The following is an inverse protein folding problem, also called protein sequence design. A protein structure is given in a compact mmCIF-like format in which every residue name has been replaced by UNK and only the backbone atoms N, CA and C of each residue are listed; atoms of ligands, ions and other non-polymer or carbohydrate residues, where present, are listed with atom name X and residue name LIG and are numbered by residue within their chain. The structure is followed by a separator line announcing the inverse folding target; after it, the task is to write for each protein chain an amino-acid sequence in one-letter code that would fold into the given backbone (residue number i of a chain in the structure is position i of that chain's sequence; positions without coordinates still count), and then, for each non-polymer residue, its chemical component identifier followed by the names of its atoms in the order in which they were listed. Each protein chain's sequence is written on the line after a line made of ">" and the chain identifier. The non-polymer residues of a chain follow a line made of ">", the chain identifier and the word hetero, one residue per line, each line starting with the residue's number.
data_IF_352597434461
#
_entry.id   IF_352597434461
#
_cell.length_a   1.000
_cell.length_b   1.000
_cell.length_c   1.000
_cell.angle_alpha   90.00
_cell.angle_beta   90.00
_cell.angle_gamma   90.00
#
_symmetry.space_group_name_H-M   'P 1'
#
loop_
_entity.id
_entity.type
_entity.pdbx_description
1 polymer ?
#
# COMPACT_ATOMS: atom_id res chain seq x y z
N UNK A 1 6.47 -8.89 32.04
CA UNK A 1 6.73 -7.57 31.68
C UNK A 1 5.54 -7.09 31.43
N UNK A 2 4.74 -7.54 30.16
CA UNK A 2 3.43 -7.21 29.27
C UNK A 2 2.17 -6.59 30.35
N UNK A 3 2.42 -7.65 31.41
CA UNK A 3 0.86 -6.90 32.29
C UNK A 3 2.03 -5.85 32.99
N UNK A 4 3.02 -5.48 33.53
CA UNK A 4 3.00 -4.79 34.35
C UNK A 4 3.50 -2.95 33.85
N UNK A 5 3.29 -3.33 32.77
CA UNK A 5 3.16 -2.09 31.53
C UNK A 5 2.35 -1.08 31.78
N UNK A 6 2.73 0.18 31.47
CA UNK A 6 0.91 1.37 31.95
C UNK A 6 -0.06 1.05 30.99
N UNK A 7 -1.28 1.77 31.31
CA UNK A 7 -2.45 1.44 30.42
C UNK A 7 -1.85 1.95 28.97
N UNK A 8 -3.09 1.33 28.11
CA UNK A 8 -2.45 0.90 26.29
C UNK A 8 -0.96 0.87 26.01
N UNK A 9 -0.09 -0.35 26.35
CA UNK A 9 0.98 -0.07 26.10
C UNK A 9 1.42 -0.45 24.33
N UNK A 10 2.36 -0.24 23.99
CA UNK A 10 2.87 -0.54 22.43
C UNK A 10 3.84 -1.16 22.45
N UNK A 11 3.67 -2.64 22.13
CA UNK A 11 4.81 -3.84 22.19
C UNK A 11 4.82 -4.26 20.65
N UNK A 12 6.39 -4.09 20.28
CA UNK A 12 6.55 -4.30 19.05
C UNK A 12 8.24 -5.78 19.31
N UNK A 13 7.88 -6.97 18.91
CA UNK A 13 7.71 -8.03 19.08
C UNK A 13 9.01 -8.27 17.60
N UNK A 14 10.20 -7.78 17.48
CA UNK A 14 10.94 -8.35 16.13
C UNK A 14 11.21 -9.34 15.31
N UNK A 15 11.99 -9.65 16.67
CA UNK A 15 13.05 -11.25 16.51
C UNK A 15 12.52 -11.89 15.28
N UNK A 16 13.41 -12.42 14.60
CA UNK A 16 12.93 -12.86 13.45
C UNK A 16 13.93 -14.25 13.11
N UNK A 17 12.96 -15.82 13.10
CA UNK A 17 11.89 -15.75 12.54
C UNK A 17 10.85 -15.63 14.13
N UNK A 18 11.23 -15.57 15.25
CA UNK A 18 10.82 -15.80 16.56
C UNK A 18 10.37 -14.97 16.94
N UNK A 19 9.61 -13.69 17.03
CA UNK A 19 9.33 -13.07 18.24
C UNK A 19 9.47 -12.87 19.24
N UNK A 20 10.03 -12.13 20.47
CA UNK A 20 10.25 -11.99 21.77
C UNK A 20 8.65 -12.95 22.75
N UNK A 21 7.92 -12.80 22.08
CA UNK A 21 6.38 -12.78 22.73
C UNK A 21 5.36 -13.39 21.36
N UNK A 22 4.86 -14.74 21.26
CA UNK A 22 3.94 -14.41 20.10
C UNK A 22 2.25 -13.35 20.38
N UNK A 23 2.28 -13.90 19.16
CA UNK A 23 0.84 -12.28 19.15
C UNK A 23 -0.26 -12.79 20.38
N UNK A 24 -0.55 -14.41 20.23
CA UNK A 24 -1.47 -14.70 21.14
C UNK A 24 -1.27 -14.65 22.51
N UNK A 25 0.06 -15.19 22.85
CA UNK A 25 0.25 -14.87 24.50
C UNK A 25 0.22 -13.60 25.22
N UNK A 26 0.43 -12.39 23.93
CA UNK A 26 0.43 -11.23 24.24
C UNK A 26 -0.61 -10.50 24.53
N UNK A 27 -1.59 -11.16 23.66
CA UNK A 27 -2.97 -10.69 23.69
C UNK A 27 -3.78 -10.99 24.59
N UNK A 28 -3.17 -12.62 24.68
CA UNK A 28 -3.83 -13.15 25.91
C UNK A 28 -3.92 -12.39 27.62
N UNK A 29 -2.61 -11.58 27.83
CA UNK A 29 -1.79 -11.84 28.84
C UNK A 29 -2.83 -9.87 29.15
N UNK A 30 -3.56 -8.98 27.96
CA UNK A 30 -4.49 -8.17 28.32
C UNK A 30 -4.95 -7.81 26.84
N UNK A 31 -5.90 -6.64 27.26
CA UNK A 31 -6.91 -6.55 25.91
C UNK A 31 -6.13 -5.07 25.29
N UNK A 32 -5.92 -4.24 26.09
CA UNK A 32 -5.33 -3.03 25.80
C UNK A 32 -4.27 -2.52 25.06
N UNK A 33 -3.61 -3.48 24.58
CA UNK A 33 -2.44 -3.85 23.56
C UNK A 33 -2.46 -3.54 22.67
N UNK A 34 -1.78 -2.81 22.24
CA UNK A 34 -1.34 -2.11 20.85
C UNK A 34 -0.16 -3.41 19.98
N UNK A 35 0.31 -4.36 19.57
CA UNK A 35 0.83 -5.00 19.14
C UNK A 35 1.49 -4.68 17.56
N UNK A 36 3.13 -5.09 17.78
CA UNK A 36 3.41 -5.05 16.28
C UNK A 36 4.22 -5.99 16.04
N UNK A 37 4.47 -6.38 15.09
CA UNK A 37 5.30 -7.66 15.03
C UNK A 37 6.19 -8.39 13.34
N UNK A 38 7.12 -8.96 13.28
CA UNK A 38 7.49 -9.34 11.88
C UNK A 38 6.28 -9.96 10.93
N UNK A 39 5.59 -10.81 11.25
CA UNK A 39 4.84 -11.91 11.11
C UNK A 39 3.87 -10.86 10.12
N UNK A 40 2.95 -11.56 8.60
CA UNK A 40 2.45 -11.32 7.91
C UNK A 40 1.12 -11.86 8.41
N UNK A 41 0.59 -12.88 9.33
CA UNK A 41 -0.27 -13.48 9.82
C UNK A 41 -0.73 -12.65 10.65
N UNK A 42 -0.05 -11.67 11.68
CA UNK A 42 -1.05 -10.72 12.57
C UNK A 42 -1.14 -9.20 12.16
N UNK A 43 -1.98 -8.33 12.66
CA UNK A 43 -1.92 -7.24 12.61
C UNK A 43 -0.13 -6.33 12.85
N UNK A 44 -0.44 -5.31 11.93
CA UNK A 44 0.81 -4.65 11.97
C UNK A 44 2.12 -5.13 11.78
N UNK A 45 2.03 -5.69 10.68
CA UNK A 45 3.43 -6.41 10.22
C UNK A 45 4.34 -5.72 10.11
N UNK A 46 5.59 -5.33 10.98
CA UNK A 46 6.64 -4.53 10.83
C UNK A 46 7.53 -4.96 9.49
N UNK A 47 7.44 -4.70 8.32
CA UNK A 47 8.69 -5.00 7.52
C UNK A 47 9.12 -3.78 7.03
N UNK A 48 10.99 -4.47 6.79
CA UNK A 48 11.81 -3.42 5.77
C UNK A 48 10.91 -3.04 4.57
N UNK A 49 10.07 -3.80 3.82
CA UNK A 49 9.44 -3.33 2.14
C UNK A 49 9.05 -2.24 2.67
N UNK A 50 8.34 -1.58 3.84
CA UNK A 50 7.18 -0.13 3.84
C UNK A 50 8.34 0.65 3.55
N UNK A 51 9.78 0.62 3.64
CA UNK A 51 10.34 1.99 3.93
C UNK A 51 11.58 1.59 2.74
N UNK A 52 12.23 0.35 2.70
CA UNK A 52 13.61 0.69 1.65
C UNK A 52 13.32 0.87 0.62
N UNK A 53 12.79 0.32 -0.47
CA UNK A 53 12.11 0.35 -1.89
C UNK A 53 12.17 1.91 -2.12
N UNK A 54 11.55 2.84 -1.25
CA UNK A 54 10.96 4.41 -1.48
C UNK A 54 12.21 4.90 -0.74
N UNK A 55 12.78 4.95 0.39
CA UNK A 55 13.81 5.50 0.72
C UNK A 55 14.71 5.24 -0.78
N UNK A 56 15.57 4.27 -0.78
CA UNK A 56 16.11 4.26 -2.34
C UNK A 56 15.68 5.15 -3.38
N UNK A 57 14.28 4.67 -3.79
CA UNK A 57 13.53 5.71 -4.83
C UNK A 57 13.77 7.02 -4.65
N UNK A 58 13.40 7.68 -3.44
CA UNK A 58 13.74 9.30 -3.25
C UNK A 58 15.08 9.44 -3.22
N UNK A 59 15.37 8.89 -3.36
CA UNK A 59 17.88 9.10 -2.25
C UNK A 59 18.23 9.11 -3.93
N UNK A 60 17.72 7.88 -4.85
CA UNK A 60 18.41 7.83 -6.37
C UNK A 60 17.74 8.83 -7.79
N UNK A 61 16.84 9.04 -7.19
CA UNK A 61 15.84 10.55 -8.34
C UNK A 61 16.83 11.50 -8.16
N UNK A 62 16.90 11.88 -7.21
CA UNK A 62 18.04 12.66 -6.92
C UNK A 62 19.56 13.25 -7.03
N UNK A 63 19.83 11.41 -7.17
CA UNK A 63 21.34 11.32 -7.02
C UNK A 63 21.71 11.85 -5.80
N UNK A 64 21.42 11.24 -4.32
CA UNK A 64 21.68 11.73 -3.18
C UNK A 64 23.32 11.12 -2.77
N UNK A 65 23.98 11.80 -2.41
CA UNK A 65 25.22 11.30 -1.88
C UNK A 65 25.53 10.66 -1.01
N UNK A 66 24.92 10.47 0.27
CA UNK A 66 24.07 10.24 0.87
C UNK A 66 22.75 9.85 1.51
N UNK A 67 22.13 8.88 2.30
CA UNK A 67 20.88 8.36 3.08
C UNK A 67 20.93 8.89 4.00
N UNK A 68 20.75 10.18 4.59
CA UNK A 68 20.90 11.03 6.25
C UNK A 68 19.80 10.80 6.92
N UNK A 69 19.60 11.27 8.35
CA UNK A 69 19.08 11.40 9.48
C UNK A 69 17.33 12.07 9.14
N UNK A 70 17.39 12.99 7.99
CA UNK A 70 16.53 14.33 7.68
C UNK A 70 15.88 13.24 6.93
N UNK A 71 16.08 12.21 6.25
CA UNK A 71 15.82 11.29 4.93
C UNK A 71 15.06 10.10 5.66
N UNK A 72 15.72 9.70 6.47
CA UNK A 72 14.99 8.69 7.36
C UNK A 72 13.79 9.52 8.08
N UNK A 73 13.35 10.33 8.76
CA UNK A 73 12.55 10.81 9.75
C UNK A 73 11.82 11.09 8.29
N UNK A 74 11.81 11.62 7.69
CA UNK A 74 10.70 11.80 6.31
C UNK A 74 10.00 10.69 6.09
N UNK A 75 10.83 9.54 5.38
CA UNK A 75 10.34 8.08 5.18
C UNK A 75 9.44 7.85 6.60
N UNK A 76 9.50 8.27 7.47
CA UNK A 76 9.15 7.82 9.09
C UNK A 76 7.71 8.64 8.94
N UNK A 77 7.43 9.84 8.70
CA UNK A 77 6.44 10.77 8.76
C UNK A 77 5.67 10.58 7.77
N UNK A 78 6.13 10.27 6.23
CA UNK A 78 5.00 10.02 5.64
C UNK A 78 4.59 9.21 5.23
N UNK A 79 4.72 7.31 6.03
CA UNK A 79 4.45 5.86 6.65
C UNK A 79 3.04 6.52 7.84
N UNK A 80 3.47 7.39 8.54
CA UNK A 80 2.94 7.84 9.71
C UNK A 80 1.76 8.31 8.87
N UNK A 81 1.75 9.08 8.24
CA UNK A 81 0.77 9.95 7.68
C UNK A 81 -0.05 9.18 7.09
N UNK A 82 0.28 8.31 5.91
CA UNK A 82 -0.45 7.61 5.32
C UNK A 82 -1.04 6.92 5.76
N UNK A 83 -0.45 6.38 6.99
CA UNK A 83 -1.30 5.06 7.77
C UNK A 83 -3.12 5.76 8.16
N UNK A 84 -2.86 7.32 8.41
CA UNK A 84 -4.11 7.75 9.02
C UNK A 84 -5.26 8.16 7.97
N UNK A 85 -4.63 8.10 6.34
CA UNK A 85 -5.50 8.37 5.17
C UNK A 85 -6.40 7.47 4.50
N UNK A 86 -7.66 7.14 4.25
CA UNK A 86 -8.64 5.99 4.23
C UNK A 86 -7.54 5.03 3.01
N UNK A 87 -7.98 4.03 3.77
CA UNK A 87 -7.14 2.79 2.67
C UNK A 87 -8.27 2.55 1.56
N UNK A 88 -7.68 2.65 0.43
CA UNK A 88 -7.92 2.03 -1.17
C UNK A 88 -9.05 0.76 -0.76
N UNK A 89 -9.65 0.31 -1.53
CA UNK A 89 -10.71 -0.90 -1.45
C UNK A 89 -9.96 -1.98 -2.89
N UNK A 90 -8.78 -1.99 -3.01
CA UNK A 90 -7.52 -2.44 -3.60
C UNK A 90 -6.57 -3.49 -2.54
N UNK A 91 -6.27 -2.66 -1.84
CA UNK A 91 -5.38 -2.32 -0.74
C UNK A 91 -6.42 -3.92 0.55
N UNK A 92 -7.32 -3.48 0.87
CA UNK A 92 -8.57 -4.46 1.65
C UNK A 92 -8.89 -5.81 0.93
N UNK A 93 -9.15 -5.64 -0.87
CA UNK A 93 -9.68 -6.69 -1.32
C UNK A 93 -7.84 -7.70 -1.39
N UNK A 94 -6.97 -7.12 -1.29
CA UNK A 94 -5.17 -7.70 -1.33
C UNK A 94 -5.20 -8.48 0.13
N UNK A 95 -5.69 -7.89 1.24
CA UNK A 95 -5.04 -8.88 2.12
C UNK A 95 -7.02 -9.63 2.42
N UNK A 96 -7.44 -9.69 2.26
CA UNK A 96 -9.14 -10.51 2.08
C UNK A 96 -10.11 -9.54 3.53
N UNK A 97 -9.78 -8.38 3.64
CA UNK A 97 -10.21 -7.54 4.74
C UNK A 97 -11.45 -6.60 4.42
N UNK A 98 -12.83 -6.35 5.06
CA UNK A 98 -13.19 -5.47 4.64
C UNK A 98 -13.18 -4.00 4.41
N UNK A 99 -12.86 -3.76 5.09
CA UNK A 99 -12.01 -2.13 5.79
C UNK A 99 -11.15 -1.87 6.84
N UNK A 100 -9.94 -1.65 6.32
CA UNK A 100 -8.87 -1.18 6.89
C UNK A 100 -8.89 0.05 7.48
N UNK A 101 -8.88 1.00 9.32
CA UNK A 101 -8.44 2.03 9.41
C UNK A 101 -7.63 2.05 10.45
N UNK A 102 -7.11 3.38 10.58
CA UNK A 102 -5.95 3.79 11.81
C UNK A 102 -6.49 3.36 12.68
N UNK A 103 -5.97 2.70 13.96
CA UNK A 103 -6.43 2.12 15.23
C UNK A 103 -5.72 1.18 15.36
N UNK A 104 -5.40 0.59 17.02
CA UNK A 104 -4.66 -0.40 17.58
C UNK A 104 -4.36 -1.61 16.40
N UNK A 105 -4.94 -2.20 15.58
CA UNK A 105 -4.85 -3.47 14.70
C UNK A 105 -3.92 -2.75 13.36
N UNK A 106 -3.98 -1.10 12.77
CA UNK A 106 -3.78 -0.75 11.51
C UNK A 106 -2.84 0.28 12.28
N UNK A 107 -1.69 0.68 12.51
CA UNK A 107 -0.54 1.75 12.79
C UNK A 107 -0.05 2.14 11.77
N UNK A 108 0.44 1.14 11.16
CA UNK A 108 1.53 0.98 10.23
C UNK A 108 0.38 0.21 8.37
N UNK A 109 1.34 0.64 7.22
CA UNK A 109 0.25 0.41 6.31
C UNK A 109 0.38 -0.61 5.90
N UNK A 110 0.04 -1.63 5.05
CA UNK A 110 0.08 -3.32 4.38
C UNK A 110 1.17 -2.98 3.27
N UNK A 111 2.09 -3.82 4.00
CA UNK A 111 3.31 -4.09 2.72
C UNK A 111 3.48 -3.77 1.45
N UNK A 112 2.04 -4.49 0.69
CA UNK A 112 1.29 -4.32 -0.20
C UNK A 112 0.70 -2.78 -0.93
N UNK A 113 0.60 -1.74 -0.13
CA UNK A 113 -0.51 -0.27 0.01
C UNK A 113 0.52 -0.23 -1.28
N UNK A 114 -0.38 0.48 -2.39
CA UNK A 114 0.61 0.59 -3.51
C UNK A 114 0.92 2.29 -3.19
N UNK A 115 0.35 3.30 -2.77
CA UNK A 115 0.36 4.58 -2.27
C UNK A 115 1.84 4.64 -1.64
N UNK A 116 2.43 3.53 -0.60
CA UNK A 116 3.72 3.81 -0.25
C UNK A 116 4.64 4.45 -1.24
N UNK A 117 4.83 4.41 -2.60
CA UNK A 117 6.16 4.90 -3.88
C UNK A 117 5.49 6.26 -3.30
N UNK A 118 4.58 6.10 -4.03
CA UNK A 118 4.02 8.28 -4.15
C UNK A 118 3.99 8.98 -3.03
N UNK A 119 3.84 8.18 -1.33
CA UNK A 119 3.85 9.17 -0.07
C UNK A 119 5.27 9.04 0.10
N UNK A 120 6.06 8.05 0.05
CA UNK A 120 7.49 8.39 0.86
C UNK A 120 8.30 8.23 0.00
N UNK A 121 8.75 8.31 -1.63
CA UNK A 121 10.14 8.75 -2.27
C UNK A 121 10.02 9.97 -2.44
N UNK A 122 8.81 10.66 -2.93
CA UNK A 122 8.56 12.19 -2.69
C UNK A 122 9.48 13.03 -1.61
N UNK A 123 8.87 12.28 -0.48
CA UNK A 123 9.40 12.75 1.24
C UNK A 123 10.94 13.24 1.18
N UNK A 124 11.00 11.60 0.97
CA UNK A 124 12.85 11.83 0.98
C UNK A 124 13.34 11.99 -0.39
N UNK A 125 13.30 12.25 -0.87
CA UNK A 125 13.71 13.04 -2.40
C UNK A 125 13.74 14.56 -2.03
N UNK A 126 12.40 14.82 -1.19
CA UNK A 126 12.63 16.37 -0.85
C UNK A 126 13.59 16.51 0.59
N UNK A 127 13.28 15.74 1.23
CA UNK A 127 14.60 15.87 2.50
C UNK A 127 15.87 15.71 2.37
N UNK A 128 16.21 14.85 0.61
CA UNK A 128 17.43 14.94 -0.09
C UNK A 128 18.10 16.39 -0.23
N UNK A 129 17.39 17.01 -0.85
CA UNK A 129 17.22 18.27 -1.58
C UNK A 129 17.46 19.61 -0.30
N UNK A 130 16.72 19.28 0.95
CA UNK A 130 16.48 19.93 1.44
C UNK A 130 17.78 20.40 2.59
N UNK A 131 18.18 18.98 2.59
CA UNK A 131 19.81 18.73 3.46
C UNK A 131 21.01 18.78 2.72
N UNK A 132 20.69 19.40 1.42
CA UNK A 132 21.79 19.46 0.90
C UNK A 132 22.39 18.41 0.19
N UNK A 133 22.49 17.16 -0.37
CA UNK A 133 22.80 15.54 -0.42
C UNK A 133 22.11 15.71 -1.50
N UNK A 134 21.65 16.16 -2.47
CA UNK A 134 20.62 16.08 -3.72
C UNK A 134 21.65 16.84 -4.69
N UNK A 135 21.86 15.93 -5.91
CA UNK A 135 22.77 16.20 -6.81
C UNK A 135 22.30 16.81 -7.92
N UNK A 136 20.54 16.88 -8.22
CA UNK A 136 19.57 16.70 -8.52
C UNK A 136 18.41 17.49 -7.89
N UNK A 137 17.78 18.34 -8.19
CA UNK A 137 16.62 18.84 -8.22
C UNK A 137 15.49 19.27 -9.00
N UNK A 138 14.30 18.57 -8.12
CA UNK A 138 13.03 18.72 -8.66
C UNK A 138 12.69 19.43 -8.73
N UNK A 139 12.09 20.06 -9.92
CA UNK A 139 11.35 21.37 -9.79
C UNK A 139 9.97 21.30 -9.94
N UNK A 140 9.51 20.28 -10.96
CA UNK A 140 7.98 20.19 -11.08
C UNK A 140 7.88 18.50 -10.34
N UNK A 141 7.52 18.61 -9.26
CA UNK A 141 6.14 17.30 -8.28
C UNK A 141 5.06 16.84 -8.78
N UNK A 142 4.48 17.42 -9.61
CA UNK A 142 3.63 16.64 -10.11
C UNK A 142 3.80 15.96 -11.76
N UNK A 143 4.85 16.46 -12.29
CA UNK A 143 5.37 15.39 -13.30
C UNK A 143 6.52 14.68 -12.50
N UNK A 144 6.99 14.43 -11.38
CA UNK A 144 7.34 13.34 -10.55
C UNK A 144 6.82 12.31 -10.08
N UNK A 145 5.62 12.73 -9.65
CA UNK A 145 4.68 12.32 -9.15
C UNK A 145 4.21 10.90 -10.03
N UNK A 146 3.14 11.66 -11.10
CA UNK A 146 3.10 10.87 -12.29
C UNK A 146 4.15 10.32 -13.33
N UNK A 147 5.27 10.46 -13.20
CA UNK A 147 6.41 9.30 -13.33
C UNK A 147 6.36 7.98 -12.76
N UNK A 148 6.17 8.47 -11.14
CA UNK A 148 6.11 7.30 -9.93
C UNK A 148 4.69 6.43 -9.99
N UNK A 149 3.63 6.90 -10.84
CA UNK A 149 2.84 6.43 -10.79
C UNK A 149 3.15 5.58 -11.87
N UNK A 150 3.40 5.71 -13.07
CA UNK A 150 3.79 5.10 -14.52
C UNK A 150 4.59 3.55 -14.06
N UNK A 151 5.67 4.11 -13.19
CA UNK A 151 6.49 2.64 -12.84
C UNK A 151 5.64 1.88 -12.09
N UNK A 152 4.86 2.10 -11.18
CA UNK A 152 3.62 1.15 -10.56
C UNK A 152 2.92 0.30 -11.65
N UNK A 153 2.73 0.81 -13.14
CA UNK A 153 1.79 0.34 -13.90
C UNK A 153 0.80 0.48 -13.97
N UNK A 154 -0.07 2.27 -13.16
CA UNK A 154 -1.26 2.42 -13.18
C UNK A 154 -1.38 2.92 -13.66
N UNK A 155 -0.96 3.58 -15.20
CA UNK A 155 -0.18 4.61 -16.29
C UNK A 155 0.14 2.93 -17.49
N UNK A 156 -0.61 2.16 -17.67
CA UNK A 156 -0.34 1.09 -19.03
C UNK A 156 -1.14 2.31 -19.84
N UNK A 157 -0.15 2.91 -20.72
CA UNK A 157 -1.22 3.86 -22.17
C UNK A 157 -1.60 2.83 -23.03
N UNK A 158 -1.24 1.58 -22.79
CA UNK A 158 -1.95 0.62 -23.46
C UNK A 158 -3.40 0.33 -23.27
N UNK A 159 -3.76 -0.22 -21.94
CA UNK A 159 -4.16 -0.63 -20.87
C UNK A 159 -5.64 0.93 -20.56
N UNK A 160 -5.18 1.61 -21.07
CA UNK A 160 -6.13 3.27 -21.01
C UNK A 160 -6.21 3.06 -22.34
N UNK A 161 -5.25 3.08 -23.42
CA UNK A 161 -6.27 3.30 -24.52
C UNK A 161 -7.36 1.87 -24.94
N UNK A 162 -6.74 0.80 -24.30
CA UNK A 162 -8.36 0.00 -24.57
C UNK A 162 -8.94 0.31 -23.78
N UNK A 163 -9.06 0.51 -22.74
CA UNK A 163 -9.94 0.60 -21.85
C UNK A 163 -10.79 2.40 -22.23
N UNK A 164 -10.85 3.16 -22.85
CA UNK A 164 -11.26 3.92 -23.79
C UNK A 164 -11.74 3.75 -25.39
N UNK A 165 -11.04 2.55 -25.56
CA UNK A 165 -12.14 1.83 -26.81
C UNK A 165 -12.57 1.34 -26.87
N UNK A 166 -13.12 0.46 -25.89
CA UNK A 166 -13.76 -0.33 -25.09
C UNK A 166 -14.85 0.63 -24.83
N UNK A 167 -14.70 1.76 -23.33
CA UNK A 167 -16.08 2.61 -23.39
C UNK A 167 -16.52 3.07 -24.46
N UNK A 168 -16.27 3.42 -25.32
CA UNK A 168 -16.71 4.24 -26.80
C UNK A 168 -17.83 2.85 -27.50
N UNK A 169 -17.22 1.62 -26.94
CA UNK A 169 -18.38 0.53 -28.06
C UNK A 169 -17.98 -0.56 -27.05
N UNK A 170 -18.91 -0.51 -26.12
CA UNK A 170 -18.85 -1.75 -24.97
C UNK A 170 -19.40 -2.54 -25.64
N UNK A 171 -18.92 -4.26 -25.71
CA UNK A 171 -19.24 -4.96 -26.32
C UNK A 171 -19.96 -5.93 -25.21
N UNK A 172 -20.77 -7.17 -25.42
CA UNK A 172 -21.48 -7.92 -24.70
C UNK A 172 -20.32 -9.37 -24.93
N UNK A 173 -19.99 -9.57 -23.49
CA UNK A 173 -19.03 -10.83 -23.23
C UNK A 173 -19.21 -11.77 -22.50
N UNK A 174 -19.09 -12.92 -22.92
CA UNK A 174 -19.67 -14.11 -22.33
C UNK A 174 -18.53 -14.77 -21.53
N UNK A 175 -18.47 -15.26 -20.34
CA UNK A 175 -17.55 -15.55 -19.99
C UNK A 175 -17.71 -17.43 -19.71
N UNK A 176 -17.36 -18.51 -20.08
CA UNK A 176 -16.96 -19.56 -20.12
C UNK A 176 -16.73 -20.20 -18.79
N UNK A 177 -16.05 -19.90 -17.90
CA UNK A 177 -15.99 -20.02 -16.37
C UNK A 177 -16.61 -18.67 -15.55
N UNK A 178 -17.80 -18.96 -15.03
CA UNK A 178 -18.31 -17.81 -14.85
C UNK A 178 -18.15 -18.49 -13.19
N UNK A 179 -18.04 -19.64 -12.74
CA UNK A 179 -17.67 -19.68 -11.67
C UNK A 179 -16.38 -19.49 -10.70
N UNK A 180 -15.08 -18.89 -12.12
CA UNK A 180 -14.40 -18.42 -11.17
C UNK A 180 -14.16 -17.23 -10.58
N UNK A 181 -13.57 -17.27 -9.06
CA UNK A 181 -13.39 -15.94 -8.34
C UNK A 181 -13.00 -14.75 -9.28
N UNK A 182 -11.46 -15.52 -9.77
CA UNK A 182 -10.93 -14.49 -10.69
C UNK A 182 -11.89 -13.80 -12.20
N UNK A 183 -12.54 -14.14 -12.39
CA UNK A 183 -13.04 -14.38 -13.85
C UNK A 183 -14.00 -13.47 -13.07
N UNK A 184 -14.74 -13.49 -12.23
CA UNK A 184 -16.25 -12.93 -11.87
C UNK A 184 -15.83 -11.09 -11.36
N UNK A 185 -14.57 -11.19 -10.81
CA UNK A 185 -14.22 -10.35 -10.29
C UNK A 185 -13.75 -9.44 -11.63
N UNK A 186 -12.72 -9.59 -12.21
CA UNK A 186 -12.24 -9.39 -13.76
C UNK A 186 -13.61 -8.48 -14.50
N UNK A 187 -14.73 -9.18 -14.76
CA UNK A 187 -16.45 -9.30 -15.09
C UNK A 187 -16.44 -7.54 -14.54
N UNK A 188 -16.57 -8.02 -13.16
CA UNK A 188 -17.14 -6.87 -12.65
C UNK A 188 -17.02 -5.42 -12.66
N UNK A 189 -15.29 -5.60 -12.42
CA UNK A 189 -14.41 -4.17 -12.57
C UNK A 189 -14.76 -3.60 -14.30
N UNK A 190 -14.21 -4.52 -15.22
CA UNK A 190 -14.76 -4.08 -16.62
C UNK A 190 -15.98 -3.74 -16.92
N UNK A 191 -17.34 -3.64 -16.17
CA UNK A 191 -18.55 -3.32 -16.33
C UNK A 191 -18.22 -1.99 -15.19
N UNK A 192 -18.03 -2.18 -14.30
CA UNK A 192 -17.61 -1.04 -13.17
C UNK A 192 -17.05 -0.21 -14.00
N UNK A 193 -16.43 -0.24 -15.25
CA UNK A 193 -15.45 0.67 -16.03
C UNK A 193 -16.20 1.53 -16.94
N UNK A 194 -17.23 0.89 -17.44
CA UNK A 194 -18.06 1.16 -18.80
C UNK A 194 -17.75 0.20 -19.96
N UNK A 195 -16.51 -0.68 -19.80
CA UNK A 195 -16.09 -1.35 -20.91
C UNK A 195 -16.39 -2.49 -21.08
N UNK A 196 -18.04 -3.16 -20.41
CA UNK A 196 -18.57 -4.19 -20.80
C UNK A 196 -20.18 -3.67 -21.01
N UNK A 197 -20.98 -4.22 -21.16
CA UNK A 197 -22.57 -4.43 -21.18
C UNK A 197 -22.91 -5.84 -20.55
N UNK A 198 -23.46 -5.79 -19.51
CA UNK A 198 -24.31 -6.54 -18.56
C UNK A 198 -25.33 -7.54 -19.50
N UNK A 199 -24.92 -8.95 -19.87
CA UNK A 199 -25.72 -9.66 -20.08
C UNK A 199 -26.24 -10.49 -18.99
N UNK A 200 -27.48 -10.63 -18.49
CA UNK A 200 -28.82 -11.44 -17.91
C UNK A 200 -28.26 -12.27 -18.57
N UNK A 201 -28.32 -13.86 -17.73
CA UNK A 201 -27.91 -15.33 -18.54
C UNK A 201 -28.82 -15.40 -19.72
N UNK A 202 -28.37 -16.37 -20.36
CA UNK A 202 -28.94 -16.75 -21.93
C UNK A 202 -29.57 -18.42 -21.45
N UNK A 203 -29.99 -17.80 -20.59
CA UNK A 203 -30.98 -18.92 -19.75
C UNK A 203 -32.62 -18.56 -19.55
N UNK A 204 -32.79 -17.21 -19.94
CA UNK A 204 -34.00 -16.17 -19.86
C UNK A 204 -34.56 -16.03 -20.96
N UNK A 205 -33.99 -16.61 -22.60
CA UNK A 205 -34.75 -16.60 -23.94
C UNK A 205 -35.15 -18.17 -24.04
#
# INVERSE_FOLDING_TARGET
>A
IVQSMNEKPIVFALANPNPEISYDKAMASRKDLIFATGRSDYPNQINNVLGFPYIFRGALDVRATAINEEMKLAATYAIAKLTKEPVPDVVNSAYGIKRLSFGPEYIIPKALDPRLLTAVAPAVAKAAMDSGVAQHHITDWDAYNDRLKKLMGYDNKMLREFTEMARKEPKRVVFAEANHANMLQAASTAMKEGCLLYTSDAADD
#
